data_IF_991033206743
#
_entry.id   IF_991033206743
#
_cell.length_a   1.000
_cell.length_b   1.000
_cell.length_c   1.000
_cell.angle_alpha   90.00
_cell.angle_beta   90.00
_cell.angle_gamma   90.00
#
_symmetry.space_group_name_H-M   'P 1'
#
loop_
_entity.id
_entity.type
_entity.pdbx_description
1 polymer ?
#
# COMPACT_ATOMS: atom_id res chain seq x y z
N UNK A 1 -4.96 -5.83 -16.87
CA UNK A 1 -5.19 -4.38 -16.68
C UNK A 1 -6.20 -4.62 -15.74
N UNK A 2 -7.81 -4.61 -16.56
CA UNK A 2 -8.96 -4.40 -16.03
C UNK A 2 -9.37 -5.20 -14.67
N UNK A 3 -8.59 -6.61 -14.69
CA UNK A 3 -8.91 -7.47 -13.16
C UNK A 3 -8.31 -7.06 -11.53
N UNK A 4 -7.57 -6.03 -11.75
CA UNK A 4 -6.56 -5.49 -10.59
C UNK A 4 -7.39 -4.25 -10.33
N UNK A 5 -7.88 -3.55 -10.91
CA UNK A 5 -8.71 -2.37 -11.15
C UNK A 5 -10.31 -2.79 -11.03
N UNK A 6 -10.71 -3.55 -10.54
CA UNK A 6 -12.04 -3.77 -10.19
C UNK A 6 -11.91 -4.20 -8.69
N UNK A 7 -10.62 -4.93 -8.69
CA UNK A 7 -10.64 -5.55 -6.94
C UNK A 7 -10.34 -3.79 -6.15
N UNK A 8 -9.56 -3.38 -7.13
CA UNK A 8 -9.18 -1.99 -6.16
C UNK A 8 -10.73 -1.02 -6.06
N UNK A 9 -11.25 -1.00 -7.26
CA UNK A 9 -12.29 -0.20 -7.17
C UNK A 9 -13.79 -0.82 -5.84
N UNK A 10 -13.53 -1.93 -5.63
CA UNK A 10 -14.33 -2.72 -4.84
C UNK A 10 -13.92 -2.55 -2.96
N UNK A 11 -12.73 -2.27 -3.07
CA UNK A 11 -11.65 -2.17 -1.98
C UNK A 11 -12.09 -0.95 -1.50
N UNK A 12 -11.87 -0.04 -2.78
CA UNK A 12 -12.05 1.77 -2.40
C UNK A 12 -13.08 2.09 -1.55
N UNK A 13 -14.78 1.46 -2.51
CA UNK A 13 -15.88 1.37 -1.91
C UNK A 13 -16.32 1.06 0.02
N UNK A 14 -15.40 0.02 0.60
CA UNK A 14 -15.20 -0.57 1.45
C UNK A 14 -14.78 0.35 2.26
N UNK A 15 -13.53 0.77 1.69
CA UNK A 15 -12.87 2.02 2.52
C UNK A 15 -13.55 3.72 2.65
N UNK A 16 -14.49 3.97 1.38
CA UNK A 16 -15.17 4.56 1.66
C UNK A 16 -16.25 5.01 2.69
N UNK A 17 -17.00 3.70 2.55
CA UNK A 17 -17.94 3.53 3.86
C UNK A 17 -17.49 3.38 4.54
N UNK A 18 -16.04 2.68 5.14
CA UNK A 18 -15.88 2.58 6.44
C UNK A 18 -15.33 3.64 7.02
N UNK A 19 -14.62 4.52 6.37
CA UNK A 19 -14.47 5.88 6.84
C UNK A 19 -15.69 6.85 6.91
N UNK A 20 -16.94 6.67 6.24
CA UNK A 20 -18.26 7.52 6.62
C UNK A 20 -18.83 6.87 7.64
N UNK A 21 -18.82 5.61 7.79
CA UNK A 21 -19.66 4.71 8.68
C UNK A 21 -19.68 5.06 9.94
N UNK A 22 -18.16 4.71 10.56
CA UNK A 22 -17.74 4.86 12.03
C UNK A 22 -18.38 5.93 12.67
N UNK A 23 -17.40 7.20 12.06
CA UNK A 23 -17.51 8.56 12.55
C UNK A 23 -19.11 9.16 12.57
N UNK A 24 -19.88 9.03 11.46
CA UNK A 24 -21.24 9.05 11.44
C UNK A 24 -22.19 8.95 12.91
N UNK A 25 -21.66 7.37 12.75
CA UNK A 25 -22.48 6.34 13.85
C UNK A 25 -21.92 7.27 15.17
N UNK A 26 -20.93 7.36 15.58
CA UNK A 26 -20.20 7.41 16.80
C UNK A 26 -20.28 9.49 17.10
N UNK A 27 -20.67 9.87 16.23
CA UNK A 27 -20.98 11.65 16.19
C UNK A 27 -22.80 11.44 16.06
N UNK A 28 -23.44 10.67 15.42
CA UNK A 28 -24.74 10.70 15.52
C UNK A 28 -25.24 10.14 16.96
N UNK A 29 -24.21 9.46 18.09
CA UNK A 29 -24.91 8.79 19.06
C UNK A 29 -24.72 9.60 20.20
N UNK A 30 -23.34 10.36 20.39
CA UNK A 30 -22.62 11.25 20.99
C UNK A 30 -23.13 12.43 21.06
N UNK A 31 -23.97 13.39 20.11
CA UNK A 31 -24.44 14.94 19.70
C UNK A 31 -25.72 14.96 20.16
N UNK A 32 -26.75 13.50 20.09
CA UNK A 32 -27.86 13.86 19.81
C UNK A 32 -28.46 13.14 20.96
N UNK A 33 -28.23 12.71 21.91
CA UNK A 33 -28.80 11.57 23.37
C UNK A 33 -28.28 12.00 24.49
N UNK A 34 -26.93 12.37 24.29
CA UNK A 34 -26.38 12.86 25.89
C UNK A 34 -26.35 14.16 25.59
N UNK A 35 -26.10 15.01 24.56
CA UNK A 35 -26.19 16.62 24.66
C UNK A 35 -27.89 17.48 24.67
N UNK A 36 -28.58 16.81 24.06
CA UNK A 36 -29.89 17.01 24.36
C UNK A 36 -30.26 17.01 25.67
N UNK A 37 -29.91 15.33 25.90
CA UNK A 37 -30.51 15.32 27.80
C UNK A 37 -29.85 15.93 28.75
N UNK A 38 -28.69 16.23 28.33
CA UNK A 38 -27.91 17.26 30.05
C UNK A 38 -28.07 18.71 29.33
N UNK A 39 -28.85 19.02 28.25
CA UNK A 39 -29.29 20.72 27.65
C UNK A 39 -30.58 21.11 28.24
N UNK A 40 -31.38 19.91 27.43
CA UNK A 40 -33.31 20.19 28.37
C UNK A 40 -33.37 19.74 29.67
N UNK A 41 -32.53 18.95 30.28
CA UNK A 41 -32.87 18.73 32.31
C UNK A 41 -31.90 20.11 32.54
N UNK A 42 -30.62 20.96 32.34
CA UNK A 42 -30.24 21.97 33.06
C UNK A 42 -30.87 23.27 32.67
N UNK A 43 -31.93 23.59 31.40
CA UNK A 43 -32.56 24.61 31.36
C UNK A 43 -33.54 24.79 31.95
N UNK A 44 -34.23 23.82 33.00
CA UNK A 44 -36.09 23.33 32.91
C UNK A 44 -35.60 23.40 34.32
N UNK A 45 -35.78 24.41 35.61
CA UNK A 45 -35.65 24.48 37.06
C UNK A 45 -37.43 24.73 37.26
N UNK A 46 -38.34 24.39 36.29
CA UNK A 46 -39.45 24.35 36.43
C UNK A 46 -40.69 23.20 35.56
N UNK A 47 -39.82 22.66 35.25
CA UNK A 47 -40.74 21.65 34.32
C UNK A 47 -41.54 20.47 34.93
N UNK A 48 -42.86 20.67 34.79
CA UNK A 48 -43.94 19.74 36.07
C UNK A 48 -43.85 18.08 35.04
N UNK A 49 -44.32 17.21 36.09
CA UNK A 49 -43.46 15.66 36.03
C UNK A 49 -44.27 15.31 34.70
N UNK A 50 -45.48 16.03 33.96
CA UNK A 50 -45.95 15.62 32.63
C UNK A 50 -45.15 16.22 31.74
N UNK A 51 -43.99 17.00 31.49
CA UNK A 51 -43.32 17.20 30.40
C UNK A 51 -41.74 16.69 30.42
N UNK A 52 -41.61 16.16 31.48
CA UNK A 52 -40.41 15.19 31.48
C UNK A 52 -40.62 13.69 30.99
N UNK A 53 -42.28 13.39 31.17
CA UNK A 53 -42.00 12.29 30.96
C UNK A 53 -42.53 11.99 29.00
N UNK A 54 -43.15 13.23 28.79
CA UNK A 54 -43.23 13.58 26.98
C UNK A 54 -41.48 13.39 26.35
N UNK A 55 -41.07 14.27 27.13
CA UNK A 55 -39.27 14.58 27.01
C UNK A 55 -39.08 13.07 26.79
N UNK A 56 -39.01 12.43 27.80
CA UNK A 56 -38.69 11.24 27.99
C UNK A 56 -39.29 10.14 26.58
N UNK A 57 -40.24 9.89 26.16
CA UNK A 57 -41.01 9.37 25.61
C UNK A 57 -40.38 9.41 23.89
N UNK A 58 -40.10 10.65 24.23
CA UNK A 58 -39.89 11.01 22.44
C UNK A 58 -38.11 10.77 22.29
N UNK A 59 -37.54 10.87 23.16
CA UNK A 59 -35.90 10.53 23.41
C UNK A 59 -35.70 8.92 23.04
N UNK A 60 -36.90 7.72 24.12
CA UNK A 60 -36.88 6.60 23.91
C UNK A 60 -37.07 5.94 22.17
N UNK A 61 -38.21 7.32 21.60
CA UNK A 61 -38.88 6.82 20.24
C UNK A 61 -37.53 6.76 19.42
N UNK A 62 -36.51 7.94 19.91
CA UNK A 62 -35.75 8.69 19.31
C UNK A 62 -34.71 7.54 19.03
N UNK A 63 -34.03 6.93 20.25
CA UNK A 63 -33.24 5.97 20.41
C UNK A 63 -33.52 4.83 19.62
N UNK A 64 -34.84 4.43 19.49
CA UNK A 64 -35.53 3.19 18.76
C UNK A 64 -35.45 3.36 17.45
N UNK A 65 -35.71 4.46 16.77
CA UNK A 65 -34.90 4.62 15.43
C UNK A 65 -33.31 4.74 14.87
N UNK A 66 -32.88 4.95 16.00
CA UNK A 66 -31.89 5.10 15.41
C UNK A 66 -30.68 3.66 15.67
N UNK A 67 -31.58 3.29 16.67
CA UNK A 67 -31.02 1.52 16.80
C UNK A 67 -31.07 0.59 15.54
N UNK A 68 -32.77 1.32 15.02
CA UNK A 68 -32.85 0.95 13.94
C UNK A 68 -31.72 0.98 12.30
N UNK A 69 -31.98 2.06 12.40
CA UNK A 69 -31.19 2.70 11.26
C UNK A 69 -29.94 2.33 11.06
N UNK A 70 -29.47 2.03 12.62
CA UNK A 70 -28.05 1.14 12.58
C UNK A 70 -27.83 -0.21 11.90
N UNK A 71 -28.83 -0.75 12.75
CA UNK A 71 -28.73 -2.23 11.99
C UNK A 71 -29.11 -2.23 10.33
N UNK A 72 -29.80 -1.80 9.68
CA UNK A 72 -29.82 -1.67 8.45
C UNK A 72 -28.92 -1.01 7.45
N UNK A 73 -27.88 -0.06 8.29
CA UNK A 73 -26.69 0.82 7.56
C UNK A 73 -25.60 -0.21 7.32
N UNK A 74 -25.55 -1.16 9.24
CA UNK A 74 -24.88 -1.83 9.42
C UNK A 74 -25.15 -3.83 8.49
N UNK A 75 -26.21 -4.18 8.38
CA UNK A 75 -26.62 -5.01 7.01
C UNK A 75 -25.71 -4.31 5.71
N UNK A 76 -25.81 -3.24 5.18
CA UNK A 76 -25.52 -2.69 3.98
C UNK A 76 -24.11 -2.70 4.05
N UNK A 77 -23.18 -2.21 4.76
CA UNK A 77 -22.10 -2.76 5.19
C UNK A 77 -21.40 -4.07 5.28
N UNK A 78 -22.04 -4.88 5.74
CA UNK A 78 -21.97 -6.33 5.47
C UNK A 78 -22.41 -6.67 4.18
N UNK A 79 -23.22 -6.35 3.33
CA UNK A 79 -23.26 -6.83 1.91
C UNK A 79 -21.95 -6.52 1.06
N UNK A 80 -21.51 -5.17 1.86
CA UNK A 80 -20.46 -4.72 0.50
C UNK A 80 -19.28 -5.40 1.14
N UNK A 81 -19.10 -6.03 2.55
CA UNK A 81 -17.82 -6.96 2.59
C UNK A 81 -17.80 -7.91 1.70
N UNK A 82 -18.86 -9.02 2.29
CA UNK A 82 -18.96 -10.14 1.59
C UNK A 82 -18.74 -10.14 0.07
N UNK A 83 -19.06 -8.91 -0.67
CA UNK A 83 -19.13 -8.66 -2.38
C UNK A 83 -17.69 -8.66 -2.24
N UNK A 84 -16.97 -7.92 -1.62
CA UNK A 84 -15.63 -7.93 -1.73
C UNK A 84 -14.68 -9.49 -1.79
N UNK A 85 -15.04 -10.04 -0.60
CA UNK A 85 -15.01 -11.05 0.07
C UNK A 85 -14.70 -12.66 -1.57
N UNK A 86 -16.24 -12.41 -1.90
CA UNK A 86 -16.07 -13.15 -3.08
C UNK A 86 -15.28 -12.82 -4.39
N UNK A 87 -14.98 -11.26 -4.89
CA UNK A 87 -14.06 -10.73 -5.33
C UNK A 87 -12.67 -11.56 -5.69
N UNK A 88 -12.05 -11.08 -4.26
CA UNK A 88 -10.93 -12.00 -3.71
C UNK A 88 -10.82 -13.79 -3.70
N UNK A 89 -12.05 -14.32 -3.53
CA UNK A 89 -11.82 -15.76 -3.54
C UNK A 89 -11.77 -15.99 -4.80
N UNK A 90 -12.97 -15.67 -5.86
CA UNK A 90 -12.79 -15.58 -7.56
C UNK A 90 -11.43 -15.90 -8.34
N UNK A 91 -10.93 -14.28 -8.14
CA UNK A 91 -9.75 -13.72 -8.23
C UNK A 91 -8.02 -14.49 -8.09
N UNK A 92 -8.07 -14.79 -6.51
CA UNK A 92 -7.17 -15.46 -6.12
C UNK A 92 -6.88 -16.98 -6.07
N UNK A 93 -7.99 -17.70 -7.17
CA UNK A 93 -8.10 -18.98 -7.54
C UNK A 93 -7.21 -19.27 -8.64
N UNK A 94 -7.21 -18.14 -9.50
CA UNK A 94 -6.28 -17.93 -10.83
C UNK A 94 -5.39 -18.52 -10.40
N UNK A 95 -4.72 -20.12 -10.74
CA UNK A 95 -3.95 -20.82 -11.24
C UNK A 95 -2.51 -20.53 -12.09
N UNK A 96 -1.48 -19.47 -11.42
CA UNK A 96 -0.28 -19.02 -12.05
C UNK A 96 0.00 -19.79 -12.83
N UNK A 97 0.08 -21.31 -12.81
CA UNK A 97 0.66 -22.25 -13.54
C UNK A 97 0.59 -22.01 -15.12
N UNK A 98 -0.91 -21.27 -15.28
CA UNK A 98 -1.20 -21.18 -16.72
C UNK A 98 0.13 -20.24 -17.08
N UNK A 99 0.69 -19.69 -16.35
CA UNK A 99 1.17 -18.47 -17.06
C UNK A 99 3.01 -19.13 -17.06
N UNK A 100 3.59 -20.16 -16.44
CA UNK A 100 4.48 -21.06 -16.46
C UNK A 100 4.83 -21.27 -17.70
N UNK A 101 5.77 -21.46 -18.26
CA UNK A 101 6.19 -22.17 -19.26
C UNK A 101 7.40 -22.93 -18.69
N UNK A 102 7.25 -24.41 -17.97
CA UNK A 102 8.39 -25.03 -17.81
C UNK A 102 9.74 -24.99 -18.92
N UNK A 103 9.11 -25.15 -20.34
CA UNK A 103 10.41 -25.42 -21.15
C UNK A 103 10.65 -24.21 -21.50
N UNK A 104 10.54 -23.01 -20.92
CA UNK A 104 10.81 -21.22 -21.46
C UNK A 104 12.47 -21.17 -21.19
N UNK A 105 13.28 -22.14 -20.22
CA UNK A 105 14.11 -22.06 -19.69
C UNK A 105 14.97 -23.36 -19.82
N UNK A 106 14.37 -23.98 -20.32
CA UNK A 106 15.42 -25.79 -20.75
C UNK A 106 17.04 -24.65 -21.51
N UNK A 107 18.17 -25.87 -20.93
CA UNK A 107 19.11 -25.46 -21.43
C UNK A 107 19.65 -23.67 -21.29
N UNK A 108 19.04 -23.20 -20.47
CA UNK A 108 19.45 -21.31 -20.90
C UNK A 108 19.30 -20.93 -19.19
N UNK A 109 19.96 -21.91 -18.37
CA UNK A 109 20.44 -22.31 -16.82
C UNK A 109 21.20 -20.92 -16.79
N UNK A 110 22.70 -20.82 -17.70
CA UNK A 110 23.64 -20.26 -17.38
C UNK A 110 22.70 -18.36 -17.90
N UNK A 111 22.33 -18.32 -18.51
CA UNK A 111 22.21 -16.97 -19.05
C UNK A 111 21.16 -16.55 -18.18
N UNK A 112 20.22 -17.44 -17.27
CA UNK A 112 19.10 -17.14 -16.20
C UNK A 112 20.02 -16.47 -14.76
N UNK A 113 20.78 -17.66 -15.16
CA UNK A 113 21.59 -17.49 -13.48
C UNK A 113 22.67 -15.89 -13.73
N UNK A 114 23.35 -15.69 -14.86
CA UNK A 114 23.76 -14.15 -15.29
C UNK A 114 22.73 -13.20 -15.04
N UNK A 115 21.58 -13.35 -15.87
CA UNK A 115 20.48 -12.66 -15.80
C UNK A 115 20.14 -11.85 -13.96
N UNK A 116 20.25 -13.34 -13.73
CA UNK A 116 19.82 -12.76 -12.13
C UNK A 116 21.10 -12.02 -11.59
N UNK A 117 22.30 -12.57 -11.29
CA UNK A 117 23.79 -12.05 -10.81
C UNK A 117 23.75 -10.03 -11.11
N UNK A 118 23.53 -10.22 -12.74
CA UNK A 118 23.29 -8.67 -13.34
C UNK A 118 22.38 -7.55 -12.74
N UNK A 119 21.10 -8.40 -12.34
CA UNK A 119 20.26 -7.63 -11.45
C UNK A 119 20.54 -7.59 -10.21
N UNK A 120 21.02 -8.61 -9.10
CA UNK A 120 21.68 -7.67 -8.23
C UNK A 120 22.87 -6.84 -8.13
N UNK A 121 23.53 -6.83 -8.88
CA UNK A 121 24.55 -5.67 -9.04
C UNK A 121 23.85 -4.89 -9.54
N UNK A 122 23.04 -4.75 -10.37
CA UNK A 122 21.85 -3.17 -10.60
C UNK A 122 21.36 -2.85 -8.98
N UNK A 123 21.08 -3.74 -8.40
CA UNK A 123 20.18 -3.32 -7.14
C UNK A 123 21.61 -2.86 -6.19
N UNK A 124 22.36 -3.57 -6.04
CA UNK A 124 24.09 -2.72 -4.90
C UNK A 124 23.66 -3.93 -3.93
N UNK A 125 23.08 -5.51 -4.20
CA UNK A 125 22.78 -6.30 -3.66
C UNK A 125 24.33 -6.79 -3.52
N UNK A 126 25.16 -6.74 -3.13
CA UNK A 126 26.89 -7.23 -3.54
C UNK A 126 27.12 -8.19 -3.01
N UNK A 127 26.87 -7.92 -1.63
CA UNK A 127 27.11 -9.39 -0.69
C UNK A 127 26.10 -10.78 -1.25
N UNK A 128 24.83 -10.63 -1.60
CA UNK A 128 24.02 -11.39 -2.20
C UNK A 128 24.82 -12.21 -3.59
N UNK A 129 25.46 -11.37 -4.52
CA UNK A 129 26.22 -11.01 -5.76
C UNK A 129 27.51 -12.05 -5.29
N UNK A 130 27.77 -12.05 -4.51
CA UNK A 130 29.11 -12.77 -3.88
C UNK A 130 28.98 -14.28 -3.72
N UNK A 131 27.73 -14.16 -2.68
CA UNK A 131 26.99 -15.30 -2.56
C UNK A 131 26.61 -16.28 -3.41
N UNK A 132 26.05 -15.90 -4.33
CA UNK A 132 25.28 -16.41 -5.48
C UNK A 132 25.68 -16.79 -6.72
N UNK A 133 27.19 -16.10 -6.70
CA UNK A 133 28.88 -16.48 -7.78
C UNK A 133 29.32 -17.79 -7.34
N UNK A 134 29.22 -18.08 -6.20
CA UNK A 134 29.90 -18.72 -5.20
C UNK A 134 29.24 -20.28 -5.27
N UNK A 135 27.58 -20.14 -5.34
CA UNK A 135 27.16 -21.16 -5.37
C UNK A 135 26.89 -21.72 -7.18
N UNK A 136 26.88 -20.56 -8.25
CA UNK A 136 26.70 -20.87 -9.35
C UNK A 136 27.68 -21.28 -10.39
N UNK A 137 28.83 -20.92 -9.60
CA UNK A 137 30.68 -21.04 -10.45
C UNK A 137 30.66 -19.98 -11.31
N UNK A 138 30.11 -19.29 -11.19
CA UNK A 138 30.22 -17.84 -12.36
C UNK A 138 31.08 -17.08 -12.41
N UNK A 139 32.35 -17.47 -11.98
CA UNK A 139 33.29 -16.48 -11.20
C UNK A 139 33.68 -15.28 -12.13
N UNK A 140 33.94 -15.22 -13.45
CA UNK A 140 34.17 -14.39 -14.07
C UNK A 140 33.46 -13.24 -14.86
N UNK A 141 32.30 -13.27 -15.22
CA UNK A 141 31.38 -12.87 -15.94
C UNK A 141 31.00 -11.37 -15.22
N UNK A 142 30.87 -10.99 -14.21
CA UNK A 142 30.59 -9.68 -13.60
C UNK A 142 31.45 -9.10 -13.17
N UNK A 143 32.62 -9.04 -13.13
CA UNK A 143 33.65 -8.61 -11.96
C UNK A 143 33.57 -7.09 -12.95
N UNK A 144 33.62 -6.64 -13.57
CA UNK A 144 33.98 -4.92 -13.62
C UNK A 144 32.26 -4.60 -13.87
N UNK A 145 31.68 -4.92 -13.78
CA UNK A 145 30.40 -4.55 -13.65
C UNK A 145 30.07 -4.37 -12.51
N UNK A 146 30.10 -5.59 -11.91
CA UNK A 146 30.63 -5.06 -10.32
C UNK A 146 31.31 -4.15 -9.23
N UNK A 147 32.31 -3.91 -9.94
CA UNK A 147 33.18 -2.64 -9.39
C UNK A 147 32.71 -1.19 -9.95
N UNK A 148 32.28 -1.35 -11.12
CA UNK A 148 31.53 -0.15 -11.49
C UNK A 148 30.10 0.12 -11.34
N UNK A 149 28.85 -0.53 -10.47
CA UNK A 149 27.98 -0.37 -9.66
C UNK A 149 28.60 -0.09 -8.45
N UNK A 150 29.76 -0.39 -7.52
CA UNK A 150 30.06 -0.84 -6.24
C UNK A 150 30.55 0.72 -6.17
N UNK A 151 31.57 1.88 -7.35
CA UNK A 151 31.27 2.99 -7.37
C UNK A 151 30.35 3.64 -7.82
N UNK A 152 29.67 3.30 -8.17
CA UNK A 152 28.35 4.23 -8.33
C UNK A 152 27.64 4.16 -6.88
N UNK A 153 27.56 3.22 -5.92
CA UNK A 153 27.06 2.95 -5.10
C UNK A 153 27.58 4.05 -4.23
N UNK A 154 29.03 3.88 -4.33
CA UNK A 154 29.94 5.25 -3.08
C UNK A 154 29.28 6.64 -3.55
N UNK A 155 29.49 6.82 -4.87
CA UNK A 155 29.28 8.11 -5.50
C UNK A 155 27.89 8.47 -4.43
N UNK A 156 26.90 7.70 -4.71
CA UNK A 156 25.36 7.85 -4.40
C UNK A 156 25.63 7.89 -2.63
N UNK A 157 26.32 7.14 -1.66
CA UNK A 157 26.24 7.64 -0.33
C UNK A 157 26.95 8.67 -0.11
N UNK A 158 27.95 9.05 -1.00
CA UNK A 158 28.76 10.42 -0.46
C UNK A 158 27.62 11.71 -0.65
N UNK A 159 26.79 11.43 -2.23
CA UNK A 159 25.56 12.20 -2.16
C UNK A 159 24.81 12.90 -1.40
N UNK A 160 24.37 11.09 -0.82
CA UNK A 160 23.78 11.72 0.37
C UNK A 160 24.25 12.62 1.49
N UNK A 161 25.07 11.81 1.69
CA UNK A 161 25.81 12.87 2.64
C UNK A 161 26.49 14.19 2.55
N UNK A 162 25.74 15.01 1.33
CA UNK A 162 26.76 16.30 1.18
C UNK A 162 28.07 16.55 0.38
N UNK A 163 28.47 15.35 0.02
CA UNK A 163 29.61 15.50 -0.44
C UNK A 163 29.79 14.79 -1.91
N UNK A 164 29.82 16.15 -2.56
CA UNK A 164 29.85 16.18 -4.29
C UNK A 164 31.14 15.95 -4.88
N UNK A 165 32.21 15.82 -3.97
CA UNK A 165 33.23 15.13 -4.66
C UNK A 165 33.83 13.93 -5.03
N UNK A 166 33.40 12.84 -4.84
CA UNK A 166 33.49 11.50 -5.24
C UNK A 166 32.49 12.02 -7.06
N UNK A 167 31.66 12.09 -6.92
CA UNK A 167 31.00 12.71 -8.17
C UNK A 167 32.18 12.94 -9.51
N UNK A 168 32.64 14.68 -8.61
CA UNK A 168 33.27 15.30 -9.91
C UNK A 168 34.40 14.26 -10.54
N UNK A 169 35.14 13.80 -9.13
CA UNK A 169 36.21 13.16 -9.46
C UNK A 169 36.09 12.15 -10.67
N UNK A 170 35.24 11.13 -10.45
CA UNK A 170 34.67 10.66 -11.45
C UNK A 170 34.23 11.17 -12.82
N UNK A 171 33.81 11.82 -12.83
CA UNK A 171 33.37 12.77 -14.05
C UNK A 171 33.94 13.44 -14.65
N UNK A 172 35.72 13.89 -14.32
CA UNK A 172 36.62 14.06 -14.44
C UNK A 172 37.46 12.60 -15.20
N UNK A 173 37.34 11.89 -14.14
CA UNK A 173 37.92 10.64 -14.62
C UNK A 173 37.14 10.21 -15.94
N UNK A 174 36.14 10.14 -16.67
CA UNK A 174 35.41 9.78 -17.66
C UNK A 174 35.43 10.70 -18.47
N UNK A 175 35.87 11.81 -18.23
CA UNK A 175 35.66 13.00 -19.57
C UNK A 175 35.51 13.13 -20.72
N UNK A 176 36.59 12.80 -21.29
CA UNK A 176 36.65 11.98 -22.60
C UNK A 176 35.67 10.92 -23.26
N UNK A 177 35.53 9.96 -22.51
CA UNK A 177 34.25 9.16 -22.54
C UNK A 177 32.78 9.62 -22.73
N UNK A 178 32.35 10.87 -21.77
CA UNK A 178 31.74 11.22 -21.77
C UNK A 178 31.15 12.61 -22.96
N UNK A 179 32.46 13.01 -23.01
CA UNK A 179 32.46 14.06 -24.45
C UNK A 179 32.40 13.63 -25.56
N UNK A 180 32.90 12.25 -25.88
CA UNK A 180 32.69 11.55 -27.31
C UNK A 180 30.58 10.89 -27.26
N UNK A 181 30.35 10.52 -26.29
CA UNK A 181 29.04 9.97 -26.13
C UNK A 181 28.04 11.13 -26.83
N UNK A 182 28.38 12.23 -25.74
CA UNK A 182 28.07 13.39 -26.15
C UNK A 182 28.05 14.18 -27.38
N UNK A 183 28.50 13.99 -28.19
CA UNK A 183 28.53 14.26 -29.46
C UNK A 183 27.50 13.01 -30.76
N UNK A 184 27.57 12.50 -29.95
CA UNK A 184 26.66 11.21 -30.54
C UNK A 184 25.01 11.46 -30.74
N UNK A 185 24.44 12.32 -29.45
CA UNK A 185 23.45 12.48 -29.83
C UNK A 185 22.99 13.90 -29.99
#
# INVERSE_FOLDING_TARGET
MDVLNSAQTEYKKIEAKHIDFFPKITEKMETSTLREVNQKILQDSTSTVETVKQNLAEIFRSVELLTSQMSDDHKEFQKTISRYEKVIDKKWKQDITIASNPDAFVDKEQVLQRTIALHFIRQGKFKLVDTFMQDTQLMDITIDLQEQFDNMYKILDAIDNFNLRPALEWAKSKRKELEQRGKEE
#
